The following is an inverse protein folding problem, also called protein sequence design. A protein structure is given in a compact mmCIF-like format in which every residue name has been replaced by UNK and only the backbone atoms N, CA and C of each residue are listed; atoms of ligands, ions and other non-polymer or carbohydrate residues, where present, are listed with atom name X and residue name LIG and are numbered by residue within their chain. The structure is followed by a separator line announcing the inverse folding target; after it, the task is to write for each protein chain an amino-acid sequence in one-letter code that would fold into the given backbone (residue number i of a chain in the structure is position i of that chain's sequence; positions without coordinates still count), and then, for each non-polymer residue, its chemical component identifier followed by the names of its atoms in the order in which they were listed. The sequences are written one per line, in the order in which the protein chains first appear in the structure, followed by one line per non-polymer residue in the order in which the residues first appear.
data_IF_482350307648
#
_entry.id   IF_482350307648
#
_cell.length_a   1.000
_cell.length_b   1.000
_cell.length_c   1.000
_cell.angle_alpha   90.00
_cell.angle_beta   90.00
_cell.angle_gamma   90.00
#
_symmetry.space_group_name_H-M   'P 1'
#
loop_
_entity.id
_entity.type
_entity.pdbx_description
1 polymer ?
#
# COMPACT_ATOMS: atom_id res chain seq x y z
N UNK A 1 4.69 -27.86 -14.94
CA UNK A 1 5.99 -27.09 -15.14
C UNK A 1 5.23 -25.58 -15.05
N UNK A 2 4.55 -25.04 -16.25
CA UNK A 2 3.92 -23.58 -16.36
C UNK A 2 3.35 -23.17 -14.69
N UNK A 3 2.86 -23.34 -13.99
CA UNK A 3 1.94 -23.11 -13.04
C UNK A 3 3.07 -22.79 -11.78
N UNK A 4 3.67 -24.32 -11.85
CA UNK A 4 5.35 -23.60 -10.99
C UNK A 4 5.90 -22.91 -10.91
N UNK A 5 6.37 -22.75 -12.56
CA UNK A 5 7.54 -21.63 -12.97
C UNK A 5 6.65 -20.42 -12.35
N UNK A 6 5.38 -20.23 -12.63
CA UNK A 6 4.88 -19.32 -13.03
C UNK A 6 4.59 -18.29 -11.25
N UNK A 7 4.20 -19.92 -10.02
CA UNK A 7 4.73 -19.91 -8.40
C UNK A 7 5.69 -19.06 -7.92
N UNK A 8 6.91 -19.68 -8.63
CA UNK A 8 8.35 -19.13 -8.26
C UNK A 8 8.41 -17.87 -8.55
N UNK A 9 8.32 -17.84 -10.08
CA UNK A 9 8.29 -16.11 -10.51
C UNK A 9 7.48 -14.84 -9.28
N UNK A 10 6.44 -15.26 -8.45
CA UNK A 10 5.52 -14.56 -7.98
C UNK A 10 6.26 -14.59 -6.77
N UNK A 11 6.44 -15.95 -6.44
CA UNK A 11 7.27 -15.98 -5.04
C UNK A 11 8.96 -15.27 -4.71
N UNK A 12 9.39 -15.08 -5.54
CA UNK A 12 10.33 -14.52 -6.14
C UNK A 12 10.19 -12.73 -5.73
N UNK A 13 9.51 -12.45 -6.70
CA UNK A 13 8.45 -11.17 -6.46
C UNK A 13 8.17 -10.15 -5.27
N UNK A 14 7.31 -11.28 -4.60
CA UNK A 14 6.57 -10.68 -3.48
C UNK A 14 8.21 -10.92 -2.14
N UNK A 15 8.97 -11.75 -2.49
CA UNK A 15 10.22 -11.91 -1.14
C UNK A 15 11.22 -10.56 -2.00
N UNK A 16 11.10 -10.29 -2.79
CA UNK A 16 12.11 -8.73 -3.23
C UNK A 16 11.26 -7.57 -2.80
N UNK A 17 9.47 -7.98 -2.46
CA UNK A 17 9.39 -6.57 -1.94
C UNK A 17 9.03 -6.83 -0.40
N UNK A 18 9.06 -7.66 -0.22
CA UNK A 18 8.82 -8.25 1.40
C UNK A 18 9.99 -8.04 2.37
N UNK A 19 11.00 -7.99 1.72
CA UNK A 19 12.74 -8.22 2.23
C UNK A 19 12.93 -6.48 3.05
N UNK A 20 12.97 -6.85 4.66
CA UNK A 20 13.00 -5.59 5.17
C UNK A 20 14.35 -5.56 5.26
N UNK A 21 14.71 -4.32 4.91
CA UNK A 21 16.43 -3.90 4.91
C UNK A 21 16.65 -3.59 3.65
N UNK A 22 17.47 -2.74 2.69
CA UNK A 22 17.65 -1.90 2.05
C UNK A 22 19.13 -2.39 0.89
N UNK A 23 19.38 -3.78 0.71
CA UNK A 23 20.41 -4.08 0.38
C UNK A 23 20.28 -3.15 -0.98
N UNK A 24 21.13 -2.58 -1.70
CA UNK A 24 21.96 -1.65 -2.50
C UNK A 24 21.44 -2.37 -4.03
N UNK A 25 21.82 -3.84 -4.27
CA UNK A 25 21.04 -4.19 -5.05
C UNK A 25 19.73 -4.56 -5.69
N UNK A 26 18.75 -4.55 -4.19
CA UNK A 26 17.18 -4.61 -4.05
C UNK A 26 16.42 -3.17 -4.62
N UNK A 27 17.46 -1.99 -4.61
CA UNK A 27 16.57 -0.63 -4.44
C UNK A 27 17.04 -0.23 -5.95
N UNK A 28 17.46 -1.00 -6.99
CA UNK A 28 17.25 -0.51 -8.34
C UNK A 28 15.88 -1.10 -9.20
N UNK A 29 16.02 -2.81 -8.84
CA UNK A 29 14.04 -3.31 -9.33
C UNK A 29 13.31 -2.72 -8.48
N UNK A 30 13.53 -2.27 -7.67
CA UNK A 30 12.03 -1.99 -6.21
C UNK A 30 12.01 -0.29 -7.25
N UNK A 31 13.23 0.61 -8.00
CA UNK A 31 12.58 1.87 -8.14
C UNK A 31 11.97 1.28 -9.92
N UNK A 32 12.40 0.43 -10.66
CA UNK A 32 11.63 0.06 -11.44
C UNK A 32 10.67 -0.31 -11.67
N UNK A 33 10.07 -1.43 -10.56
CA UNK A 33 8.61 -1.71 -10.46
C UNK A 33 7.81 -1.09 -9.95
N UNK A 34 7.89 -0.16 -9.26
CA UNK A 34 6.97 1.38 -8.69
C UNK A 34 7.37 1.82 -9.63
N UNK A 35 7.86 2.67 -10.58
CA UNK A 35 7.40 3.25 -11.97
C UNK A 35 6.43 2.60 -12.70
N UNK A 36 6.46 1.13 -13.12
CA UNK A 36 5.25 0.37 -14.16
C UNK A 36 4.28 0.29 -12.90
N UNK A 37 4.08 -0.44 -11.96
CA UNK A 37 3.37 -0.77 -11.35
C UNK A 37 3.09 -0.29 -9.55
N UNK A 38 3.12 0.80 -9.39
CA UNK A 38 2.68 1.63 -8.30
C UNK A 38 1.63 1.06 -7.53
N UNK A 39 0.79 0.67 -7.54
CA UNK A 39 -0.86 -0.20 -7.00
C UNK A 39 0.31 -1.51 -6.55
N UNK A 40 1.29 -1.98 -7.08
CA UNK A 40 1.45 -3.41 -6.73
C UNK A 40 2.85 -2.92 -5.30
N UNK A 41 3.33 -2.10 -4.85
CA UNK A 41 4.00 -1.90 -4.25
C UNK A 41 3.75 -1.32 -2.49
N UNK A 42 2.06 -0.51 -2.93
CA UNK A 42 1.44 -0.90 -1.96
C UNK A 42 0.80 -2.17 -1.02
N UNK A 43 0.21 -1.94 0.14
CA UNK A 43 -0.65 -2.83 1.10
C UNK A 43 -1.32 -3.96 0.33
N UNK A 44 -2.02 -3.21 -0.54
CA UNK A 44 -3.31 -3.69 -1.89
C UNK A 44 -2.23 -4.50 -2.59
N UNK A 45 -1.12 -3.93 -3.13
CA UNK A 45 -0.82 -5.24 -4.32
C UNK A 45 0.43 -6.51 -3.41
N UNK A 46 0.17 -6.29 -2.45
CA UNK A 46 0.98 -7.03 -1.72
C UNK A 46 0.05 -8.24 -1.17
N UNK A 47 -0.83 -7.58 -0.72
CA UNK A 47 -2.51 -9.09 -0.54
C UNK A 47 -3.05 -9.61 -1.78
N UNK A 48 -2.96 -8.84 -2.96
CA UNK A 48 -3.45 -9.24 -3.89
C UNK A 48 -2.66 -10.58 -5.09
N UNK A 49 -0.98 -10.26 -4.69
CA UNK A 49 0.06 -11.28 -5.18
C UNK A 49 -0.32 -12.06 -3.90
N UNK A 50 -0.18 -12.12 -2.82
CA UNK A 50 -0.75 -13.07 -1.81
C UNK A 50 -1.66 -14.03 -2.09
N UNK A 51 -3.07 -13.29 -2.42
CA UNK A 51 -4.05 -14.19 -2.59
C UNK A 51 -4.03 -15.07 -3.98
N UNK A 52 -3.41 -14.55 -5.27
CA UNK A 52 -3.02 -15.08 -6.10
C UNK A 52 -2.32 -16.32 -5.51
N UNK A 53 -1.56 -16.02 -5.16
CA UNK A 53 0.03 -17.19 -4.74
C UNK A 53 -1.13 -17.93 -3.88
N UNK A 54 -1.74 -18.04 -3.17
CA UNK A 54 -3.25 -19.10 -2.44
C UNK A 54 -4.05 -19.86 -3.11
N UNK A 55 -4.01 -19.18 -3.96
CA UNK A 55 -4.92 -19.87 -5.34
C UNK A 55 -4.14 -21.03 -6.17
N UNK A 56 -2.59 -20.29 -6.67
CA UNK A 56 -1.90 -21.24 -6.96
C UNK A 56 -1.23 -22.28 -5.86
N UNK A 57 -1.17 -22.26 -5.25
CA UNK A 57 -0.64 -23.20 -3.98
C UNK A 57 -1.76 -23.97 -4.24
N UNK A 58 -3.31 -23.66 -3.57
CA UNK A 58 -3.93 -25.24 -3.58
C UNK A 58 -4.03 -25.64 -4.84
N UNK A 59 -3.82 -25.31 -6.51
CA UNK A 59 -3.89 -26.09 -7.57
C UNK A 59 -2.60 -26.93 -7.87
N UNK A 60 -1.33 -26.49 -6.73
CA UNK A 60 -0.38 -27.32 -6.78
C UNK A 60 -0.01 -28.63 -6.45
N UNK A 61 -0.61 -28.26 -4.61
CA UNK A 61 -0.72 -29.02 -3.73
C UNK A 61 -1.34 -30.23 -3.86
N UNK A 62 -2.93 -29.63 -4.31
CA UNK A 62 -3.81 -30.85 -4.74
C UNK A 62 -3.17 -32.40 -4.92
N UNK A 63 -3.08 -33.23 -4.24
CA UNK A 63 -2.87 -34.23 -4.26
C UNK A 63 -3.00 -35.38 -5.58
N UNK A 64 -2.61 -35.60 -6.60
CA UNK A 64 -3.33 -36.44 -7.37
C UNK A 64 -3.25 -38.47 -7.32
N UNK A 65 -3.07 -38.81 -6.53
CA UNK A 65 -2.42 -39.76 -6.07
C UNK A 65 -3.71 -40.04 -4.85
N UNK A 66 -4.76 -40.95 -5.28
CA UNK A 66 -5.95 -41.60 -3.88
C UNK A 66 -5.26 -42.26 -3.05
N UNK A 67 -5.70 -41.64 -1.89
CA UNK A 67 -5.07 -41.75 -0.72
C UNK A 67 -4.18 -41.08 -0.51
N UNK A 68 -4.28 -40.31 -0.65
CA UNK A 68 -3.32 -39.23 0.10
C UNK A 68 -4.26 -37.79 0.95
N UNK A 69 -4.87 -38.62 1.59
CA UNK A 69 -6.17 -37.80 2.44
C UNK A 69 -5.82 -36.31 3.53
N UNK A 70 -4.34 -37.07 3.84
CA UNK A 70 -3.91 -35.89 5.07
C UNK A 70 -3.36 -35.08 4.04
N UNK A 71 -2.33 -35.15 3.07
CA UNK A 71 -1.72 -34.53 2.52
C UNK A 71 -2.98 -32.96 1.57
N UNK A 72 -3.94 -33.48 1.52
CA UNK A 72 -4.77 -32.26 1.05
C UNK A 72 -5.46 -31.88 1.98
N UNK A 73 -5.82 -32.34 3.16
CA UNK A 73 -5.92 -31.76 4.12
C UNK A 73 -5.06 -30.28 4.82
N UNK A 74 -4.04 -31.11 4.44
CA UNK A 74 -2.75 -30.16 4.91
C UNK A 74 -2.70 -28.99 3.98
N UNK A 75 -2.66 -28.90 2.57
CA UNK A 75 -2.66 -28.43 1.33
C UNK A 75 -3.36 -27.20 1.56
N UNK A 76 -5.16 -27.45 2.34
CA UNK A 76 -6.40 -26.83 2.03
C UNK A 76 -5.92 -25.83 3.57
N UNK A 77 -5.85 -26.48 4.49
CA UNK A 77 -5.13 -25.90 5.66
C UNK A 77 -4.44 -24.23 5.18
N UNK A 78 -2.82 -24.94 4.63
CA UNK A 78 -2.12 -23.79 4.23
C UNK A 78 -2.81 -22.85 3.18
N UNK A 79 -3.34 -22.93 2.13
CA UNK A 79 -4.01 -22.09 1.50
C UNK A 79 -4.90 -21.39 2.23
N UNK A 80 -5.71 -21.70 2.65
CA UNK A 80 -7.23 -20.88 3.34
C UNK A 80 -6.14 -20.04 4.44
N UNK A 81 -4.95 -20.36 5.33
CA UNK A 81 -4.34 -19.68 6.07
C UNK A 81 -3.81 -18.24 5.03
N UNK A 82 -2.67 -18.80 4.40
CA UNK A 82 -2.30 -17.61 3.12
C UNK A 82 -3.61 -16.54 2.46
N UNK A 83 -4.65 -17.04 2.22
CA UNK A 83 -5.68 -16.57 1.44
C UNK A 83 -6.06 -15.80 2.84
N UNK A 84 -6.72 -15.42 3.91
CA UNK A 84 -7.00 -15.57 4.87
C UNK A 84 -6.33 -14.47 5.38
N UNK A 85 -4.83 -14.32 6.12
CA UNK A 85 -4.10 -13.02 6.04
C UNK A 85 -4.17 -11.89 4.16
N UNK A 86 -3.84 -12.74 3.33
CA UNK A 86 -4.52 -11.77 2.34
C UNK A 86 -5.63 -11.09 2.29
N UNK A 87 -6.68 -11.34 2.46
CA UNK A 87 -8.12 -11.05 2.63
C UNK A 87 -8.35 -9.76 3.86
N UNK A 88 -7.45 -10.21 4.65
CA UNK A 88 -7.23 -9.27 6.10
C UNK A 88 -6.75 -8.00 5.60
N UNK A 89 -5.39 -8.46 4.96
CA UNK A 89 -4.17 -7.44 4.36
C UNK A 89 -4.51 -6.14 3.74
N UNK A 90 -6.15 -6.96 2.31
CA UNK A 90 -6.61 -6.01 1.34
C UNK A 90 -7.75 -5.31 2.05
N UNK A 91 -8.56 -5.67 3.20
CA UNK A 91 -9.65 -5.04 3.70
C UNK A 91 -8.84 -3.91 4.75
N UNK A 92 -7.54 -3.99 5.54
CA UNK A 92 -6.90 -2.80 6.06
C UNK A 92 -6.39 -1.73 5.10
N UNK A 93 -5.97 -1.77 3.69
CA UNK A 93 -5.51 -1.41 2.90
C UNK A 93 -6.87 -0.81 2.04
N UNK A 94 -7.97 -1.06 1.58
CA UNK A 94 -8.91 -0.57 1.69
C UNK A 94 -9.57 0.55 2.16
N UNK A 95 -9.66 0.09 3.41
CA UNK A 95 -10.72 0.77 4.36
C UNK A 95 -9.69 2.43 5.17
N UNK A 96 -8.25 2.27 4.84
CA UNK A 96 -7.32 3.24 5.16
C UNK A 96 -7.47 4.08 4.02
N UNK A 97 -7.52 3.48 2.26
CA UNK A 97 -7.77 3.85 0.87
C UNK A 97 -8.64 5.11 0.77
N UNK A 98 -9.80 4.29 1.79
CA UNK A 98 -11.10 5.47 2.01
C UNK A 98 -11.33 6.40 2.95
N UNK A 99 -10.56 6.00 3.98
CA UNK A 99 -10.28 7.05 4.99
C UNK A 99 -9.90 8.52 4.33
N UNK A 100 -8.46 7.79 3.30
CA UNK A 100 -7.66 9.10 2.79
C UNK A 100 -8.73 9.83 1.99
N UNK A 101 -9.10 8.81 1.60
CA UNK A 101 -9.96 9.98 -0.05
C UNK A 101 -11.14 10.33 0.63
N UNK A 102 -11.84 10.35 2.12
CA UNK A 102 -12.68 11.29 2.61
C UNK A 102 -12.30 12.42 3.01
N UNK A 103 -10.89 12.62 3.24
CA UNK A 103 -9.48 13.47 3.57
C UNK A 103 -9.74 14.67 2.73
N UNK A 104 -9.30 13.40 1.39
CA UNK A 104 -9.27 14.33 -0.01
C UNK A 104 -10.41 14.90 -0.49
N UNK A 105 -11.77 14.46 -0.44
CA UNK A 105 -12.88 14.86 -0.40
C UNK A 105 -13.36 16.01 0.53
N UNK A 106 -13.01 15.72 1.49
CA UNK A 106 -13.48 17.27 2.33
C UNK A 106 -12.46 18.57 1.75
N UNK A 107 -11.21 18.45 1.56
CA UNK A 107 -10.07 19.11 1.07
C UNK A 107 -11.23 19.97 -0.06
N UNK A 108 -11.32 19.19 -1.01
CA UNK A 108 -11.53 19.73 -2.42
C UNK A 108 -13.08 20.60 -2.32
N UNK A 109 -14.24 20.12 -1.15
CA UNK A 109 -15.34 20.76 -0.53
C UNK A 109 -15.39 21.50 0.14
N UNK A 110 -14.41 21.16 0.85
CA UNK A 110 -14.23 22.78 1.85
C UNK A 110 -13.61 24.04 0.95
N UNK A 111 -13.23 23.76 -0.25
CA UNK A 111 -12.47 24.93 -1.00
C UNK A 111 -12.68 26.08 -0.65
N UNK A 112 -12.24 26.78 0.13
CA UNK A 112 -12.41 28.47 -0.19
C UNK A 112 -11.24 28.99 -0.86
N UNK A 113 -9.96 28.34 -0.92
CA UNK A 113 -9.02 28.57 -1.39
C UNK A 113 -7.90 27.80 -2.39
N UNK A 114 -6.87 28.15 -3.01
CA UNK A 114 -6.41 28.01 -3.99
C UNK A 114 -5.64 26.35 -3.01
N UNK A 115 -5.47 25.03 -3.67
CA UNK A 115 -4.49 24.07 -3.13
C UNK A 115 -3.38 24.30 -2.49
N UNK A 116 -2.74 24.98 -3.75
CA UNK A 116 -1.09 25.54 -2.99
C UNK A 116 -0.88 26.99 -1.25
N UNK A 117 -2.54 27.33 -1.43
CA UNK A 117 -2.49 28.05 -0.26
C UNK A 117 -3.33 26.77 1.55
N UNK A 118 -3.52 26.07 0.81
CA UNK A 118 -3.55 24.69 1.77
C UNK A 118 -2.31 24.18 2.11
N UNK A 119 -1.81 23.73 1.23
CA UNK A 119 -0.17 23.28 1.65
C UNK A 119 0.81 24.22 2.33
N UNK A 120 0.31 25.54 1.99
CA UNK A 120 1.43 26.42 2.52
C UNK A 120 0.98 26.80 4.17
N UNK A 121 -0.60 26.46 4.56
CA UNK A 121 -0.89 26.99 5.93
C UNK A 121 -0.65 25.77 7.00
N UNK A 122 0.23 24.63 6.50
CA UNK A 122 -0.20 23.71 6.90
C UNK A 122 1.84 23.61 7.22
N UNK A 123 2.88 23.36 5.93
CA UNK A 123 3.55 23.15 5.83
C UNK A 123 4.61 24.76 6.52
N UNK A 124 4.87 24.11 8.13
CA UNK A 124 5.11 25.31 8.59
C UNK A 124 6.34 24.73 8.95
N UNK A 125 6.76 23.55 9.38
CA UNK A 125 8.15 23.19 9.93
C UNK A 125 9.38 23.02 9.27
N UNK A 126 9.33 23.21 7.75
CA UNK A 126 10.51 23.28 7.28
C UNK A 126 10.19 22.96 5.47
N UNK A 127 10.40 24.29 4.69
CA UNK A 127 10.12 24.34 3.23
C UNK A 127 10.69 23.33 2.86
N UNK A 128 11.72 22.45 2.83
CA UNK A 128 12.91 21.98 2.33
C UNK A 128 12.33 20.35 2.32
N UNK A 129 12.33 19.81 3.12
CA UNK A 129 12.12 19.16 3.39
C UNK A 129 10.08 18.70 3.18
N UNK A 130 9.66 19.44 3.03
CA UNK A 130 8.09 19.19 2.78
C UNK A 130 7.07 19.24 3.88
N UNK A 131 5.73 18.65 3.83
CA UNK A 131 4.93 18.74 5.17
C UNK A 131 4.93 17.13 6.10
N UNK A 132 5.29 17.40 7.06
CA UNK A 132 5.48 16.41 7.94
C UNK A 132 4.38 15.54 8.38
N UNK A 133 4.52 14.48 9.11
CA UNK A 133 3.61 13.61 9.62
C UNK A 133 2.63 14.26 10.25
N UNK A 134 3.39 14.49 11.41
CA UNK A 134 2.48 15.53 12.63
C UNK A 134 1.54 16.78 11.55
N UNK A 135 1.84 17.43 10.24
CA UNK A 135 1.34 18.72 9.95
C UNK A 135 0.24 17.81 9.31
N UNK A 136 0.43 17.19 8.29
CA UNK A 136 -0.54 16.50 7.48
C UNK A 136 -1.54 15.42 8.84
N UNK A 137 -1.34 14.76 9.65
CA UNK A 137 -1.98 14.56 10.70
C UNK A 137 -3.27 15.49 11.02
N UNK A 138 -2.46 16.84 11.75
CA UNK A 138 -3.50 18.12 12.00
C UNK A 138 -4.30 18.64 10.82
N UNK A 139 -3.89 19.11 9.40
CA UNK A 139 -4.77 19.09 8.40
C UNK A 139 -5.66 18.40 8.39
N UNK A 140 -5.59 16.79 7.94
CA UNK A 140 -6.49 15.85 8.41
C UNK A 140 -7.34 15.70 9.46
N UNK A 141 -6.94 16.12 10.61
CA UNK A 141 -8.17 16.09 11.56
C UNK A 141 -8.79 17.81 11.58
N UNK A 142 -8.30 18.68 10.94
CA UNK A 142 -9.41 20.17 10.67
C UNK A 142 -10.26 19.94 9.60
N UNK A 143 -9.89 19.73 8.27
CA UNK A 143 -10.76 18.85 7.35
C UNK A 143 -11.73 18.16 7.59
N UNK A 144 -11.56 17.52 8.58
CA UNK A 144 -12.47 15.91 9.48
C UNK A 144 -13.08 16.80 10.49
N UNK A 145 -13.28 17.69 11.35
CA UNK A 145 -13.39 17.88 12.12
C UNK A 145 -13.02 16.89 13.52
N UNK A 146 -12.06 16.83 13.17
CA UNK A 146 -11.54 15.73 14.30
C UNK A 146 -11.70 13.96 13.82
N UNK A 147 -12.69 13.91 13.35
CA UNK A 147 -13.13 12.69 12.62
C UNK A 147 -12.00 11.54 11.99
N UNK A 148 -11.07 12.01 11.49
CA UNK A 148 -9.83 11.29 10.72
C UNK A 148 -8.74 11.71 11.70
N UNK A 149 -8.00 10.96 12.37
CA UNK A 149 -6.81 10.79 13.20
C UNK A 149 -5.99 9.68 12.69
N UNK A 150 -4.70 10.02 12.12
CA UNK A 150 -4.08 9.22 11.47
C UNK A 150 -2.93 8.58 12.63
N UNK A 151 -2.63 7.41 13.18
CA UNK A 151 -1.83 7.01 13.77
C UNK A 151 -0.51 7.06 13.08
N UNK A 152 0.66 6.73 13.66
CA UNK A 152 2.03 6.74 13.04
C UNK A 152 2.35 5.81 12.74
N UNK A 153 1.81 4.55 12.76
CA UNK A 153 2.29 3.55 11.27
C UNK A 153 1.14 3.79 10.21
N UNK A 154 -0.15 4.21 10.63
CA UNK A 154 -0.87 4.55 9.29
C UNK A 154 -0.12 5.75 8.17
N UNK A 155 0.22 6.36 8.89
CA UNK A 155 1.22 7.51 8.58
C UNK A 155 1.58 7.31 7.56
N UNK A 156 2.72 6.25 7.69
CA UNK A 156 4.10 6.23 7.42
C UNK A 156 3.73 4.85 5.98
N UNK A 157 2.46 4.53 6.09
CA UNK A 157 1.75 3.64 4.88
C UNK A 157 1.48 4.20 4.17
N UNK A 158 1.12 6.16 4.00
CA UNK A 158 0.38 7.04 3.68
C UNK A 158 1.03 7.93 2.71
N UNK A 159 2.72 8.11 3.37
CA UNK A 159 3.58 8.71 3.28
C UNK A 159 4.79 8.35 2.15
N UNK A 160 4.68 6.16 2.50
CA UNK A 160 5.17 6.00 1.27
C UNK A 160 4.32 5.35 0.01
N UNK A 161 2.79 5.83 0.24
CA UNK A 161 2.19 5.82 -0.95
C UNK A 161 2.17 7.42 -2.25
N UNK A 162 2.43 8.61 -1.21
CA UNK A 162 2.27 9.71 -1.51
C UNK A 162 3.66 10.49 -1.35
N UNK A 163 4.77 9.93 -0.98
CA UNK A 163 6.22 10.29 -1.68
C UNK A 163 6.59 9.89 -2.50
N UNK A 164 7.46 10.30 -3.65
CA UNK A 164 7.86 9.85 -4.58
C UNK A 164 9.18 9.71 -4.36
N UNK A 165 10.16 10.06 -3.29
CA UNK A 165 11.34 10.27 -3.39
C UNK A 165 12.02 9.56 -1.70
N UNK A 166 10.80 9.18 -1.15
CA UNK A 166 11.26 8.88 0.47
C UNK A 166 12.25 9.34 0.76
N UNK A 167 11.29 11.04 1.08
CA UNK A 167 11.71 12.14 1.94
C UNK A 167 11.02 12.25 3.20
N UNK A 168 10.60 11.45 3.34
CA UNK A 168 9.66 11.26 4.59
C UNK A 168 8.72 12.84 4.84
N UNK A 169 8.55 13.40 3.86
CA UNK A 169 7.66 14.44 3.56
C UNK A 169 6.95 14.56 1.96
N UNK A 170 6.09 15.60 2.09
CA UNK A 170 5.20 15.49 1.15
C UNK A 170 5.48 17.24 0.91
N UNK A 171 5.73 16.91 -0.67
CA UNK A 171 6.31 17.79 -1.54
C UNK A 171 4.77 19.11 -1.70
N UNK A 172 5.02 20.22 -2.54
CA UNK A 172 3.76 20.88 -2.89
C UNK A 172 3.03 20.26 -4.30
N UNK A 173 3.82 19.69 -4.82
CA UNK A 173 3.75 19.46 -5.80
C UNK A 173 3.14 17.51 -5.91
N UNK A 174 3.71 17.00 -4.97
CA UNK A 174 3.04 16.13 -4.57
C UNK A 174 1.87 16.00 -3.99
N UNK A 175 1.53 16.71 -3.15
CA UNK A 175 0.27 17.29 -2.53
C UNK A 175 -0.52 17.68 -4.01
N UNK A 176 -0.07 18.30 -4.49
CA UNK A 176 -1.25 18.87 -5.45
C UNK A 176 -1.78 18.14 -6.74
N UNK A 177 -0.89 17.12 -7.14
CA UNK A 177 -1.22 15.66 -7.13
C UNK A 177 -1.77 15.21 -6.78
N UNK A 178 -1.94 14.46 -5.42
CA UNK A 178 -2.89 13.75 -4.75
C UNK A 178 -4.18 14.28 -4.75
N UNK A 179 -4.47 15.74 -4.29
CA UNK A 179 -5.90 16.53 -4.36
C UNK A 179 -6.61 16.42 -5.77
N UNK A 180 -5.69 17.09 -6.65
CA UNK A 180 -6.23 16.85 -7.97
C UNK A 180 -6.37 15.58 -8.70
N UNK A 181 -5.28 14.34 -8.37
CA UNK A 181 -5.03 13.58 -9.31
C UNK A 181 -6.81 12.39 -9.24
N UNK A 182 -5.98 10.85 -8.85
CA UNK A 182 -6.83 10.18 -9.29
C UNK A 182 -6.99 9.16 -7.27
N UNK A 183 -8.16 8.68 -7.42
CA UNK A 183 -7.81 7.86 -5.69
C UNK A 183 -6.56 7.16 -5.72
N UNK A 184 -6.02 7.46 -4.57
CA UNK A 184 -4.38 6.89 -4.08
C UNK A 184 -4.98 5.54 -3.68
N UNK A 185 -4.91 4.05 -3.73
CA UNK A 185 -4.95 3.03 -3.15
C UNK A 185 -3.86 2.36 -2.49
N UNK A 186 -4.13 2.44 -0.72
CA UNK A 186 -2.68 1.96 0.36
C UNK A 186 -2.51 0.58 0.05
#
# INVERSE_FOLDING_TARGET
MINSLFQLLFGILLMILDVPGSPRWSARGRALIRKEARFLTHLTGKSLCLLFLSCLTSTTLWPQRRGAGVLALLAFLTSIAVAGVAIIGLLISLQKSVRLERVRKNIITTKTSTVADVYRRYAIADPVYGMQFEEFSRMAADYTNGRQQFGVTDLSIIYNALDENQKSGINEREFSEWVNGSTVYL
#
